data_IF_830180386000
#
_entry.id   IF_830180386000
#
_cell.length_a   1.000
_cell.length_b   1.000
_cell.length_c   1.000
_cell.angle_alpha   90.00
_cell.angle_beta   90.00
_cell.angle_gamma   90.00
#
_symmetry.space_group_name_H-M   'P 1'
#
loop_
_entity.id
_entity.type
_entity.pdbx_description
1 polymer ?
#
# COMPACT_ATOMS: atom_id res chain seq x y z
N UNK A 1 -8.51 21.57 0.02
CA UNK A 1 -8.18 21.42 -1.12
C UNK A 1 -8.74 20.53 -1.74
N UNK A 2 -9.10 20.96 -3.34
CA UNK A 2 -9.26 19.97 -4.20
C UNK A 2 -8.00 18.92 -4.55
N UNK A 3 -8.56 17.65 -4.23
CA UNK A 3 -7.45 16.63 -5.42
C UNK A 3 -6.49 16.78 -6.26
N UNK A 4 -7.18 17.20 -7.18
CA UNK A 4 -6.85 17.67 -8.39
C UNK A 4 -5.87 18.81 -8.38
N UNK A 5 -6.16 19.75 -7.30
CA UNK A 5 -4.77 20.93 -7.35
C UNK A 5 -3.32 20.41 -6.92
N UNK A 6 -3.41 19.21 -6.26
CA UNK A 6 -2.52 18.80 -5.50
C UNK A 6 -1.63 18.14 -6.84
N UNK A 7 -1.48 17.90 -7.62
CA UNK A 7 -1.23 16.48 -8.68
C UNK A 7 0.30 17.67 -9.11
N UNK A 8 1.11 16.52 -8.97
CA UNK A 8 2.42 17.38 -9.01
C UNK A 8 3.10 16.56 -10.13
N UNK A 9 3.07 16.73 -11.22
CA UNK A 9 4.42 16.41 -12.55
C UNK A 9 5.75 16.16 -12.20
N UNK A 10 5.91 15.00 -11.93
CA UNK A 10 7.71 14.67 -11.17
C UNK A 10 8.61 14.82 -12.83
N UNK A 11 9.50 15.23 -12.64
CA UNK A 11 10.75 15.95 -13.91
C UNK A 11 11.54 14.53 -13.61
N UNK A 12 12.35 13.73 -14.64
CA UNK A 12 13.12 12.62 -15.04
C UNK A 12 14.08 11.93 -13.45
N UNK A 13 14.98 13.65 -13.45
CA UNK A 13 15.98 13.73 -12.56
C UNK A 13 14.95 13.34 -10.99
N UNK A 14 13.72 14.04 -10.70
CA UNK A 14 12.74 13.27 -9.23
C UNK A 14 12.66 12.09 -9.37
N UNK A 15 11.92 11.60 -10.62
CA UNK A 15 11.36 10.11 -10.75
C UNK A 15 12.88 9.14 -10.47
N UNK A 16 13.79 9.64 -10.55
CA UNK A 16 15.44 9.20 -10.39
C UNK A 16 15.62 9.16 -8.89
N UNK A 17 15.71 10.09 -8.05
CA UNK A 17 15.81 9.99 -6.82
C UNK A 17 14.15 9.40 -5.96
N UNK A 18 13.04 9.49 -6.46
CA UNK A 18 11.69 8.25 -6.04
C UNK A 18 12.14 7.07 -6.34
N UNK A 19 12.72 6.57 -7.43
CA UNK A 19 13.65 5.26 -7.76
C UNK A 19 13.86 4.56 -7.07
N UNK A 20 15.43 5.62 -6.56
CA UNK A 20 16.34 4.87 -5.21
C UNK A 20 15.64 5.03 -4.06
N UNK A 21 14.42 5.98 -3.82
CA UNK A 21 13.39 5.91 -2.27
C UNK A 21 12.75 4.32 -2.55
N UNK A 22 12.11 3.90 -3.74
CA UNK A 22 11.84 3.19 -3.89
C UNK A 22 12.63 1.45 -3.90
N UNK A 23 13.93 1.38 -3.75
CA UNK A 23 15.08 0.25 -3.67
C UNK A 23 15.01 0.34 -2.17
N UNK A 24 14.98 1.42 -2.05
CA UNK A 24 15.17 1.46 -0.28
C UNK A 24 14.24 0.84 0.24
N UNK A 25 13.07 1.29 -0.01
CA UNK A 25 11.61 0.86 0.44
C UNK A 25 11.47 -0.61 0.23
N UNK A 26 12.01 -1.02 -0.80
CA UNK A 26 11.60 -2.59 -1.54
C UNK A 26 12.74 -3.65 -0.40
N UNK A 27 13.76 -2.82 -0.29
CA UNK A 27 14.91 -3.67 0.35
C UNK A 27 14.42 -3.62 1.97
N UNK A 28 13.75 -2.60 2.52
CA UNK A 28 13.31 -2.65 3.77
C UNK A 28 11.36 -3.71 4.04
N UNK A 29 10.99 -3.79 2.81
CA UNK A 29 10.09 -4.53 3.06
C UNK A 29 10.12 -6.29 2.93
N UNK A 30 11.50 -6.37 1.79
CA UNK A 30 12.27 -7.58 1.57
C UNK A 30 12.82 -8.43 3.06
N UNK A 31 13.57 -7.47 3.96
CA UNK A 31 14.70 -7.74 5.29
C UNK A 31 12.44 -8.65 5.94
N UNK A 32 11.65 -7.38 6.08
CA UNK A 32 10.69 -7.78 7.28
C UNK A 32 9.87 -9.23 6.64
N UNK A 33 9.80 -9.94 5.55
CA UNK A 33 9.18 -10.74 4.49
C UNK A 33 10.05 -12.25 4.86
N UNK A 34 11.52 -12.12 4.45
CA UNK A 34 12.44 -12.99 5.45
C UNK A 34 12.07 -13.48 6.54
N UNK A 35 11.83 -12.66 7.53
CA UNK A 35 11.27 -12.71 8.85
C UNK A 35 10.22 -13.06 9.37
N UNK A 36 9.20 -13.24 8.74
CA UNK A 36 8.13 -13.61 8.82
C UNK A 36 8.13 -15.18 8.89
N UNK A 37 7.47 -15.54 10.42
CA UNK A 37 8.31 -17.01 11.19
C UNK A 37 7.31 -16.66 12.10
N UNK A 38 6.35 -18.73 12.30
CA UNK A 38 5.93 -18.39 13.74
C UNK A 38 6.79 -17.90 15.00
N UNK A 39 5.78 -16.96 15.67
CA UNK A 39 6.38 -16.71 16.97
C UNK A 39 7.30 -14.98 16.30
N UNK A 40 7.70 -14.60 15.32
CA UNK A 40 7.80 -13.23 15.53
C UNK A 40 6.60 -12.43 16.06
N UNK A 41 7.22 -11.10 16.90
CA UNK A 41 6.31 -10.06 16.44
C UNK A 41 5.93 -9.02 15.22
N UNK A 42 5.09 -8.03 16.03
CA UNK A 42 5.01 -7.58 14.32
C UNK A 42 5.94 -6.04 14.70
N UNK A 43 6.18 -6.35 16.09
CA UNK A 43 7.11 -4.90 16.42
C UNK A 43 8.49 -4.71 15.92
N UNK A 44 8.99 -6.46 15.75
CA UNK A 44 10.15 -6.98 15.62
C UNK A 44 10.60 -6.39 13.82
N UNK A 45 9.24 -6.86 13.27
CA UNK A 45 9.41 -6.45 11.91
C UNK A 45 9.35 -5.19 11.48
N UNK A 46 8.54 -4.23 12.53
CA UNK A 46 8.89 -2.78 12.75
C UNK A 46 10.57 -3.02 13.10
N UNK A 47 10.99 -2.85 13.64
CA UNK A 47 12.28 -2.81 13.84
C UNK A 47 13.52 -3.29 13.20
N UNK A 48 13.27 -4.14 11.92
CA UNK A 48 13.99 -4.38 10.99
C UNK A 48 13.40 -3.56 10.03
N UNK A 49 12.23 -2.96 9.70
CA UNK A 49 12.41 -2.00 8.48
C UNK A 49 13.19 -0.69 8.88
N UNK A 50 12.87 -0.50 9.84
CA UNK A 50 13.74 0.92 10.17
C UNK A 50 15.20 0.68 10.46
N UNK A 51 15.86 -0.31 10.76
CA UNK A 51 17.17 -0.66 10.88
C UNK A 51 17.53 -0.23 9.19
N UNK A 52 17.00 -1.29 8.08
CA UNK A 52 17.26 -0.76 6.94
C UNK A 52 16.88 0.71 6.22
N UNK A 53 16.38 1.24 6.47
CA UNK A 53 15.76 2.47 6.00
C UNK A 53 16.66 3.21 6.97
N UNK A 54 17.12 3.01 7.83
CA UNK A 54 18.37 4.41 8.78
C UNK A 54 19.72 3.37 7.94
N UNK A 55 19.98 2.51 7.80
CA UNK A 55 21.39 2.29 6.90
C UNK A 55 21.73 3.11 5.70
N UNK A 56 20.58 3.38 5.08
CA UNK A 56 21.13 4.20 3.45
C UNK A 56 20.41 5.71 4.02
N UNK A 57 20.71 6.34 4.67
CA UNK A 57 20.16 7.45 5.41
C UNK A 57 18.73 8.23 5.20
N UNK A 58 18.16 7.23 4.80
CA UNK A 58 16.38 7.14 4.39
C UNK A 58 16.07 7.67 5.88
N UNK A 59 14.59 7.96 5.61
CA UNK A 59 14.02 8.08 6.91
C UNK A 59 12.22 7.03 6.85
N UNK A 60 11.32 6.99 8.04
CA UNK A 60 10.32 6.13 8.00
C UNK A 60 9.55 6.95 7.37
N UNK A 61 8.52 6.95 5.92
CA UNK A 61 7.30 8.33 6.15
C UNK A 61 6.05 8.19 6.88
N UNK A 62 5.71 6.68 7.23
CA UNK A 62 4.52 6.86 8.41
C UNK A 62 5.44 7.86 9.86
N UNK A 63 5.74 6.97 10.23
CA UNK A 63 6.52 7.50 11.53
C UNK A 63 6.11 9.23 11.88
N UNK A 64 5.28 9.56 12.64
CA UNK A 64 5.04 11.00 13.10
C UNK A 64 3.53 11.02 12.10
N UNK A 65 3.13 10.66 11.47
CA UNK A 65 1.85 11.49 10.66
C UNK A 65 0.86 11.20 11.25
N UNK A 66 0.02 12.63 11.21
CA UNK A 66 -0.98 13.07 11.60
C UNK A 66 -2.26 12.37 11.44
N UNK A 67 -2.68 11.38 12.50
CA UNK A 67 -4.31 11.24 12.48
C UNK A 67 -5.14 11.53 14.00
N UNK A 68 -5.35 10.55 14.58
CA UNK A 68 -5.74 10.62 15.62
C UNK A 68 -4.83 11.25 16.67
N UNK A 69 -3.78 10.36 16.56
CA UNK A 69 -2.27 10.77 16.90
C UNK A 69 -1.23 10.80 16.35
N UNK A 70 0.37 10.93 16.38
CA UNK A 70 1.10 10.62 15.59
C UNK A 70 1.23 9.15 15.45
N UNK A 71 1.33 8.95 14.41
CA UNK A 71 1.43 7.07 13.84
C UNK A 71 2.84 6.88 14.77
N UNK A 72 2.84 5.64 15.45
CA UNK A 72 4.07 5.48 15.76
C UNK A 72 5.23 4.93 16.02
N UNK A 73 5.14 4.04 14.45
CA UNK A 73 5.58 3.26 14.36
C UNK A 73 6.38 3.40 12.26
N UNK A 74 7.15 2.63 12.17
CA UNK A 74 7.95 2.48 10.41
C UNK A 74 7.24 2.18 9.17
N UNK A 75 6.33 1.15 9.52
CA UNK A 75 5.38 0.20 8.78
C UNK A 75 4.39 0.39 9.47
N UNK A 76 3.09 -0.55 9.05
CA UNK A 76 2.05 -0.90 9.20
C UNK A 76 2.08 -2.57 9.25
N UNK A 77 1.44 -3.00 9.90
CA UNK A 77 1.27 -4.18 10.16
C UNK A 77 -0.20 -4.86 10.45
N UNK A 78 -1.15 -5.10 9.45
CA UNK A 78 -2.22 -5.39 9.65
C UNK A 78 -2.61 -7.04 9.54
N UNK A 79 -3.19 -7.82 10.27
CA UNK A 79 -2.72 -9.13 10.41
C UNK A 79 -4.49 -9.82 10.47
N UNK A 80 -4.48 -10.94 9.31
CA UNK A 80 -6.17 -11.03 8.86
C UNK A 80 -6.68 -10.76 8.74
N UNK A 81 -7.96 -9.71 9.53
CA UNK A 81 -9.32 -9.25 9.40
C UNK A 81 -9.03 -8.17 9.40
N UNK A 82 -7.58 -7.54 9.70
CA UNK A 82 -7.03 -6.28 10.14
C UNK A 82 -6.69 -5.82 8.53
N UNK A 83 -7.37 -4.80 7.47
CA UNK A 83 -7.28 -4.34 6.68
C UNK A 83 -6.56 -3.62 6.16
N UNK A 84 -6.56 -2.49 7.02
CA UNK A 84 -4.72 -1.41 6.69
C UNK A 84 -4.55 -0.83 8.19
N UNK A 85 -3.21 -0.05 8.13
CA UNK A 85 -3.24 0.46 9.36
C UNK A 85 -2.83 -0.02 10.63
N UNK A 86 -2.68 -1.29 10.98
CA UNK A 86 -2.25 -2.03 11.73
C UNK A 86 -1.00 -1.52 12.27
N UNK A 87 -1.45 -1.31 14.08
CA UNK A 87 -0.45 -1.04 14.55
C UNK A 87 1.23 -1.82 15.06
N UNK A 88 2.20 -2.09 14.55
CA UNK A 88 2.84 -2.86 14.98
C UNK A 88 3.66 -2.93 16.86
N UNK A 89 3.20 -4.11 17.21
CA UNK A 89 3.49 -4.30 18.36
C UNK A 89 3.42 -5.78 19.21
N UNK A 90 3.47 -5.87 20.30
CA UNK A 90 3.71 -7.32 20.51
C UNK A 90 3.09 -8.56 20.06
N UNK A 91 1.80 -8.45 19.34
CA UNK A 91 1.36 -9.24 18.51
C UNK A 91 2.18 -10.45 18.19
N UNK A 92 2.16 -11.62 18.37
CA UNK A 92 2.51 -12.71 17.81
C UNK A 92 2.32 -13.15 17.03
N UNK A 93 2.56 -13.47 15.35
CA UNK A 93 2.47 -13.96 14.19
C UNK A 93 2.68 -15.54 14.64
N UNK A 94 1.21 -15.95 13.87
CA UNK A 94 1.00 -17.60 14.21
C UNK A 94 1.26 -18.39 12.52
N UNK A 95 1.19 -19.63 12.37
CA UNK A 95 0.93 -20.45 11.50
C UNK A 95 -0.09 -20.27 11.13
N UNK A 96 -0.55 -19.73 10.15
CA UNK A 96 -1.90 -19.71 9.42
C UNK A 96 -2.15 -18.62 9.27
N UNK A 97 -1.68 -17.77 9.87
CA UNK A 97 -2.03 -15.70 9.63
C UNK A 97 -1.51 -15.37 8.04
N UNK A 98 -2.26 -14.73 8.04
CA UNK A 98 -1.98 -13.49 6.60
C UNK A 98 -1.13 -12.49 6.91
N UNK A 99 -0.20 -11.51 6.41
CA UNK A 99 -0.23 -9.95 7.13
C UNK A 99 -0.12 -9.36 6.39
N UNK A 100 -0.33 -8.30 6.21
CA UNK A 100 0.18 -7.24 4.91
C UNK A 100 0.80 -6.17 5.78
N UNK A 101 2.30 -5.98 5.10
CA UNK A 101 3.05 -4.60 5.49
C UNK A 101 3.13 -4.07 4.87
N UNK A 102 3.14 -2.58 4.75
CA UNK A 102 2.99 -1.67 4.46
C UNK A 102 4.28 -0.60 4.61
N UNK A 103 4.84 0.02 4.02
CA UNK A 103 6.36 0.56 4.08
C UNK A 103 6.30 1.97 3.30
N UNK A 104 6.27 2.81 3.97
CA UNK A 104 6.75 4.02 3.16
C UNK A 104 8.27 4.54 3.70
N UNK A 105 9.23 5.38 2.71
CA UNK A 105 10.51 5.75 2.87
C UNK A 105 10.69 6.88 2.34
N UNK A 106 11.12 7.86 3.09
CA UNK A 106 11.60 9.03 2.73
C UNK A 106 13.50 9.50 2.17
N UNK A 107 13.44 9.58 1.35
CA UNK A 107 14.92 9.84 0.46
C UNK A 107 15.10 10.38 -0.54
N UNK A 108 16.00 11.84 0.01
CA UNK A 108 16.57 12.88 -0.63
C UNK A 108 14.96 14.20 -0.51
N UNK A 109 14.06 14.22 0.65
CA UNK A 109 12.96 14.38 0.09
C UNK A 109 12.10 13.84 -1.04
N UNK A 110 11.91 12.76 -1.14
CA UNK A 110 10.84 11.99 -1.94
C UNK A 110 10.57 11.05 -0.91
N UNK A 111 9.04 10.11 -1.64
CA UNK A 111 8.72 9.74 -1.22
C UNK A 111 8.46 8.43 -1.77
N UNK A 112 9.01 6.93 -1.25
CA UNK A 112 8.23 5.88 -1.77
C UNK A 112 7.20 5.01 -0.88
N UNK A 113 6.37 4.47 -1.33
CA UNK A 113 5.47 3.67 -0.67
C UNK A 113 4.88 2.74 -1.33
N UNK A 114 5.09 1.38 -0.48
CA UNK A 114 4.47 -0.33 -1.60
C UNK A 114 4.27 -1.43 -0.49
N UNK A 115 3.34 -1.60 -0.54
CA UNK A 115 2.97 -3.01 0.65
C UNK A 115 2.80 -3.99 -0.07
N UNK A 116 2.80 -5.57 0.58
CA UNK A 116 3.07 -6.79 0.31
C UNK A 116 1.85 -7.39 1.20
N UNK A 117 1.32 -8.67 1.40
CA UNK A 117 0.48 -9.70 2.04
C UNK A 117 1.10 -10.88 1.95
N UNK A 118 1.49 -11.49 3.11
CA UNK A 118 1.56 -12.58 2.39
C UNK A 118 1.66 -13.58 3.75
N UNK A 119 1.62 -14.61 3.67
CA UNK A 119 0.98 -15.94 4.80
C UNK A 119 2.54 -16.23 5.45
N UNK A 120 2.11 -16.63 6.96
CA UNK A 120 2.96 -17.21 7.86
C UNK A 120 3.06 -18.70 7.63
N UNK A 121 3.87 -19.18 7.31
CA UNK A 121 3.80 -20.64 7.58
C UNK A 121 3.03 -21.31 6.19
N UNK A 122 2.12 -22.36 6.65
CA UNK A 122 1.25 -22.59 5.93
C UNK A 122 -0.25 -22.14 6.12
N UNK A 123 -0.83 -21.47 5.12
CA UNK A 123 -2.21 -20.59 5.18
C UNK A 123 -3.38 -21.69 4.43
N UNK A 124 -4.32 -20.97 4.85
CA UNK A 124 -5.87 -22.01 3.82
C UNK A 124 -5.74 -21.51 2.62
N UNK A 125 -6.19 -22.67 1.49
CA UNK A 125 -6.38 -22.24 0.75
C UNK A 125 -7.17 -20.32 0.00
N UNK A 126 -8.56 -20.84 0.63
CA UNK A 126 -8.82 -19.43 0.94
C UNK A 126 -8.27 -18.35 1.30
N UNK A 127 -7.18 -18.24 1.59
CA UNK A 127 -6.38 -17.03 2.70
C UNK A 127 -5.18 -16.92 0.93
N UNK A 128 -5.18 -18.04 0.15
CA UNK A 128 -3.74 -18.03 -0.64
C UNK A 128 -4.62 -17.52 -1.87
N UNK A 129 -5.85 -17.94 -2.10
CA UNK A 129 -6.53 -17.21 -3.08
C UNK A 129 -6.63 -16.03 -3.57
N UNK A 130 -7.25 -15.30 -1.90
CA UNK A 130 -7.74 -14.22 -1.74
C UNK A 130 -6.22 -13.07 -2.06
N UNK A 131 -5.12 -13.70 -1.52
CA UNK A 131 -3.49 -13.15 -2.05
C UNK A 131 -3.34 -12.93 -3.39
N UNK A 132 -3.74 -13.85 -4.26
CA UNK A 132 -3.44 -14.03 -5.58
C UNK A 132 -4.45 -13.02 -6.36
N UNK A 133 -5.33 -13.10 -6.34
CA UNK A 133 -6.63 -12.09 -6.85
C UNK A 133 -5.99 -10.97 -6.59
N UNK A 134 -5.68 -10.56 -5.04
CA UNK A 134 -5.34 -9.00 -5.36
C UNK A 134 -4.14 -8.47 -5.69
N UNK A 135 -3.37 -9.67 -5.71
CA UNK A 135 -1.95 -8.89 -6.55
C UNK A 135 -2.41 -9.09 -8.27
N UNK A 136 -3.36 -9.88 -8.99
CA UNK A 136 -3.68 -9.93 -9.94
C UNK A 136 -4.93 -8.69 -10.36
N UNK A 137 -5.33 -8.44 -9.35
CA UNK A 137 -6.09 -7.09 -9.40
C UNK A 137 -5.29 -6.03 -9.32
N UNK A 138 -4.31 -5.94 -9.00
CA UNK A 138 -2.62 -4.56 -8.92
C UNK A 138 -2.47 -5.25 -10.43
N UNK A 139 -2.39 -6.11 -10.85
CA UNK A 139 -1.29 -6.30 -12.67
C UNK A 139 -2.15 -5.39 -13.03
N UNK A 140 -3.78 -5.60 -12.90
CA UNK A 140 -4.61 -5.50 -14.19
C UNK A 140 -4.87 -3.66 -13.45
N UNK A 141 -5.37 -3.12 -12.57
CA UNK A 141 -4.94 -1.56 -12.47
C UNK A 141 -3.91 -1.26 -13.57
N UNK A 142 -2.43 -1.75 -12.67
CA UNK A 142 -1.36 -0.98 -13.46
C UNK A 142 -1.51 -1.03 -15.02
N UNK A 143 -2.01 -2.31 -15.75
CA UNK A 143 -1.73 -2.08 -17.62
C UNK A 143 -2.60 -1.10 -17.96
N UNK A 144 -3.38 -0.33 -17.04
CA UNK A 144 -4.26 0.49 -17.41
C UNK A 144 -3.67 1.97 -17.19
N UNK A 145 -2.45 2.03 -16.34
CA UNK A 145 -0.93 3.59 -16.36
C UNK A 145 -1.15 3.76 -17.26
N UNK A 146 -1.59 4.30 -18.74
CA UNK A 146 -1.22 4.58 -20.00
C UNK A 146 -1.71 6.26 -20.17
N UNK A 147 -0.74 7.58 -20.64
CA UNK A 147 -0.99 8.44 -20.90
C UNK A 147 -1.94 8.46 -21.38
N UNK A 148 -3.32 9.55 -21.55
CA UNK A 148 -4.46 9.82 -21.79
C UNK A 148 -5.25 9.00 -21.13
N UNK A 149 -5.10 7.85 -20.23
CA UNK A 149 -6.37 7.05 -20.09
C UNK A 149 -6.52 8.09 -18.51
N UNK A 150 -7.48 7.47 -17.67
CA UNK A 150 -8.23 8.08 -16.65
C UNK A 150 -7.79 6.98 -15.42
N UNK A 151 -8.12 8.21 -14.85
CA UNK A 151 -8.22 7.50 -12.62
C UNK A 151 -9.29 6.14 -12.35
N UNK A 152 -10.35 6.54 -13.42
CA UNK A 152 -11.72 5.72 -13.41
C UNK A 152 -10.99 4.48 -14.15
N UNK A 153 -10.76 4.47 -15.03
CA UNK A 153 -9.84 3.01 -16.05
C UNK A 153 -9.78 2.46 -15.64
N UNK A 154 -8.54 2.83 -14.59
CA UNK A 154 -7.69 2.11 -13.56
C UNK A 154 -8.85 1.55 -12.24
N UNK A 155 -9.68 2.24 -11.52
CA UNK A 155 -10.44 1.75 -10.82
C UNK A 155 -11.46 0.91 -10.97
N UNK A 156 -12.27 1.13 -12.53
CA UNK A 156 -13.08 0.41 -13.07
C UNK A 156 -12.31 -1.19 -13.39
N UNK A 157 -11.09 -1.44 -14.40
CA UNK A 157 -10.46 -2.45 -14.45
C UNK A 157 -10.08 -3.46 -13.10
N UNK A 158 -9.99 -2.51 -11.88
CA UNK A 158 -10.01 -3.52 -10.93
C UNK A 158 -11.12 -3.60 -10.11
N UNK A 159 -12.31 -3.02 -9.88
CA UNK A 159 -12.94 -3.62 -9.63
C UNK A 159 -13.92 -4.47 -10.29
N UNK A 160 -13.77 -4.33 -11.69
CA UNK A 160 -14.30 -5.60 -12.69
C UNK A 160 -13.82 -6.96 -12.31
N UNK A 161 -12.13 -6.60 -12.16
CA UNK A 161 -11.99 -8.50 -12.17
C UNK A 161 -11.73 -8.66 -11.07
N UNK A 162 -11.72 -8.05 -9.71
CA UNK A 162 -12.02 -8.30 -8.30
C UNK A 162 -13.39 -8.89 -8.04
N UNK A 163 -14.62 -8.35 -8.43
CA UNK A 163 -16.05 -8.38 -8.43
C UNK A 163 -15.90 -9.63 -9.37
N UNK A 164 -15.75 -10.24 -10.41
CA UNK A 164 -15.46 -11.15 -10.91
C UNK A 164 -15.07 -12.55 -10.76
N UNK A 165 -13.92 -12.17 -9.74
CA UNK A 165 -13.43 -13.52 -8.72
C UNK A 165 -14.07 -13.46 -7.68
N UNK A 166 -15.09 -12.82 -7.59
CA UNK A 166 -16.25 -13.07 -6.06
C UNK A 166 -15.69 -12.10 -4.57
N UNK A 167 -15.16 -11.29 -4.85
CA UNK A 167 -14.45 -10.41 -4.10
C UNK A 167 -15.46 -8.96 -4.06
N UNK A 168 -14.99 -8.37 -2.63
CA UNK A 168 -15.29 -6.88 -2.48
C UNK A 168 -13.86 -6.25 -2.55
N UNK A 169 -14.72 -4.99 -2.78
CA UNK A 169 -13.39 -3.77 -2.42
C UNK A 169 -14.14 -2.68 -1.86
N UNK A 170 -13.14 -2.18 -0.49
CA UNK A 170 -13.25 -0.99 -0.01
C UNK A 170 -13.97 0.20 -0.39
N UNK A 171 -14.94 0.82 -0.11
CA UNK A 171 -14.98 2.30 -0.67
C UNK A 171 -14.28 3.20 0.63
N UNK A 172 -13.95 3.18 1.20
CA UNK A 172 -13.49 3.89 2.06
C UNK A 172 -12.24 4.56 2.09
N UNK A 173 -11.03 3.46 1.34
CA UNK A 173 -9.66 4.01 0.93
C UNK A 173 -9.12 3.49 -0.20
N UNK A 174 -8.24 4.47 -0.61
CA UNK A 174 -7.61 4.91 -1.77
C UNK A 174 -6.39 4.78 -1.79
N UNK A 175 -6.34 4.48 -3.45
CA UNK A 175 -4.60 4.45 -4.01
C UNK A 175 -4.43 6.01 -4.18
N UNK A 176 -3.15 6.73 -4.04
CA UNK A 176 -2.61 8.22 -4.10
C UNK A 176 -2.06 8.44 -4.97
N UNK A 177 -1.67 9.99 -5.43
CA UNK A 177 0.04 10.74 -5.81
C UNK A 177 0.59 10.24 -4.55
N UNK A 178 1.85 10.03 -5.24
CA UNK A 178 3.34 10.60 -3.77
C UNK A 178 3.80 11.14 -4.98
N UNK A 179 4.83 11.76 -3.99
CA UNK A 179 5.86 12.97 -4.09
C UNK A 179 6.79 12.85 -3.09
N UNK A 180 6.95 14.40 -2.84
CA UNK A 180 7.45 14.91 -1.57
C UNK A 180 6.34 14.70 -0.60
N UNK A 181 5.07 14.11 -0.64
CA UNK A 181 4.38 13.93 0.60
C UNK A 181 3.82 12.75 0.06
N UNK A 182 3.40 12.00 1.29
CA UNK A 182 3.09 10.70 1.22
C UNK A 182 2.20 10.87 0.51
N UNK A 183 0.97 11.53 0.35
CA UNK A 183 -0.34 11.76 -0.25
C UNK A 183 -0.39 13.17 -1.22
N UNK A 184 -0.34 12.54 -2.10
CA UNK A 184 -0.51 13.61 -3.63
C UNK A 184 -1.84 13.27 -3.98
N UNK A 185 -2.16 14.65 -4.87
CA UNK A 185 -2.94 14.25 -6.11
C UNK A 185 -2.68 13.12 -7.26
N UNK A 186 -3.37 12.66 -7.62
CA UNK A 186 -4.50 12.52 -7.37
C UNK A 186 -5.19 11.23 -6.36
N UNK A 187 -6.48 11.17 -6.46
CA UNK A 187 -6.88 9.89 -5.62
C UNK A 187 -7.16 9.07 -6.94
N UNK A 188 -6.79 7.61 -6.59
CA UNK A 188 -7.28 6.19 -7.30
C UNK A 188 -8.00 5.66 -6.90
N UNK A 189 -8.95 5.66 -6.46
CA UNK A 189 -10.08 4.59 -5.93
C UNK A 189 -9.67 2.88 -7.35
N UNK A 190 -9.95 2.49 -5.68
CA UNK A 190 -9.76 0.63 -6.83
C UNK A 190 -11.28 0.18 -7.14
N UNK A 191 -12.21 1.53 -7.38
CA UNK A 191 -13.39 1.11 -8.56
C UNK A 191 -13.71 2.01 -8.68
N UNK A 192 -14.65 2.26 -9.77
CA UNK A 192 -14.74 3.82 -11.09
C UNK A 192 -15.66 3.20 -12.22
N UNK A 193 -15.74 4.49 -12.67
CA UNK A 193 -16.75 4.33 -14.26
C UNK A 193 -15.51 4.54 -14.99
N UNK A 194 -15.39 3.77 -16.45
CA UNK A 194 -14.72 3.95 -17.18
C UNK A 194 -14.77 5.03 -18.32
N UNK A 195 -13.92 6.13 -18.59
CA UNK A 195 -13.39 7.41 -19.30
C UNK A 195 -14.02 8.36 -18.40
N UNK A 196 -13.57 8.29 -17.08
CA UNK A 196 -14.14 9.12 -15.84
C UNK A 196 -12.87 9.46 -14.99
N UNK A 197 -13.04 10.82 -14.64
CA UNK A 197 -11.47 10.96 -13.33
C UNK A 197 -10.82 11.74 -14.27
N UNK A 198 -9.84 12.03 -13.62
CA UNK A 198 -8.12 12.92 -13.97
C UNK A 198 -7.89 11.56 -15.31
N UNK A 199 -7.15 12.81 -16.32
CA UNK A 199 -6.18 12.38 -17.24
C UNK A 199 -5.22 11.43 -16.51
N UNK A 200 -4.44 10.53 -16.68
CA UNK A 200 -3.09 10.34 -16.47
C UNK A 200 -2.10 11.03 -17.43
N UNK A 201 -1.23 11.37 -16.64
CA UNK A 201 -0.26 11.96 -17.64
C UNK A 201 1.19 11.58 -17.26
N UNK A 202 2.27 11.37 -18.20
CA UNK A 202 3.72 10.88 -18.09
C UNK A 202 4.01 12.43 -16.72
N UNK A 203 5.44 11.48 -16.24
CA UNK A 203 5.40 12.22 -14.77
C UNK A 203 4.46 12.39 -13.36
N UNK A 204 3.25 11.85 -13.67
CA UNK A 204 2.43 11.26 -12.42
C UNK A 204 3.34 10.24 -11.74
N UNK A 205 3.42 9.98 -10.74
CA UNK A 205 3.71 8.94 -10.03
C UNK A 205 2.71 8.88 -8.63
N UNK A 206 1.82 7.82 -8.77
CA UNK A 206 1.13 7.12 -7.90
C UNK A 206 0.94 5.48 -7.41
N UNK A 207 0.80 5.31 -6.10
CA UNK A 207 0.24 4.30 -5.32
C UNK A 207 -0.91 3.60 -6.11
N UNK A 208 -1.30 2.52 -6.09
CA UNK A 208 -2.18 1.74 -6.66
C UNK A 208 -2.39 0.57 -5.62
N UNK A 209 -3.35 0.69 -5.02
CA UNK A 209 -3.20 0.03 -3.80
C UNK A 209 -5.07 -0.97 -3.66
N UNK A 210 -5.18 -2.40 -4.45
CA UNK A 210 -6.08 -3.05 -4.17
C UNK A 210 -6.32 -3.30 -3.28
N UNK A 211 -7.44 -2.85 -2.38
CA UNK A 211 -7.98 -3.78 -0.71
C UNK A 211 -9.11 -4.20 -1.43
N UNK A 212 -9.06 -6.04 -1.33
CA UNK A 212 -9.81 -7.09 -1.65
C UNK A 212 -10.30 -7.64 -0.09
N UNK A 213 -11.72 -7.78 0.05
CA UNK A 213 -12.54 -8.12 1.10
C UNK A 213 -13.30 -9.44 0.90
N UNK A 214 -13.56 -10.34 1.69
CA UNK A 214 -14.12 -11.15 1.42
C UNK A 214 -15.63 -11.16 2.49
N UNK A 215 -16.75 -11.78 1.59
CA UNK A 215 -17.84 -11.50 2.03
C UNK A 215 -18.27 -10.40 2.33
N UNK A 216 -17.86 -9.21 2.69
CA UNK A 216 -18.43 -8.10 2.62
C UNK A 216 -17.37 -6.50 2.19
N UNK A 217 -18.40 -5.59 1.84
CA UNK A 217 -16.86 -4.01 1.38
C UNK A 217 -17.33 -3.15 2.80
N UNK A 218 -17.67 -4.05 3.68
CA UNK A 218 -17.70 -3.00 4.83
C UNK A 218 -16.64 -3.28 5.56
N UNK A 219 -15.78 -1.89 6.15
CA UNK A 219 -14.85 -1.84 7.48
C UNK A 219 -15.97 -1.22 8.32
N UNK A 220 -14.63 -1.27 9.33
CA UNK A 220 -15.12 -0.20 10.79
C UNK A 220 -13.40 -0.27 10.99
N UNK A 221 -13.70 1.26 11.96
CA UNK A 221 -12.72 1.60 12.93
C UNK A 221 -12.06 1.26 13.91
N UNK A 222 -11.02 0.35 14.76
CA UNK A 222 -10.69 -0.11 15.59
C UNK A 222 -10.76 1.31 16.70
N UNK A 223 -10.99 0.57 17.95
CA UNK A 223 -10.79 2.05 18.72
C UNK A 223 -9.11 2.12 18.88
N UNK A 224 -8.15 2.08 19.13
CA UNK A 224 -6.48 1.75 18.80
C UNK A 224 -5.89 2.82 17.32
N UNK A 225 -6.97 3.61 16.58
CA UNK A 225 -7.15 3.95 15.57
C UNK A 225 -7.89 5.68 15.39
#
# INVERSE_FOLDING_TARGET
MSWERSVVIKTKSEIEVMRQAGRINAEALAATRAALLDGVTTAELDDLAAAVIRKHGAKPAFLGVMGAYPYPATITASVNEELVHGIPGKRKLRNGDIVSIDCGTIFEGFVADSAYTAGVGEISIEAQRLIEVTEQSLAVGISMLRDGNRVGDVGFAIQQFAEGEGYYLTREYTGHGVGRSIWEGPQVPNYGTKGRGMVLREGMVIAVEPMLLVGTARTKVLPDQ
#
